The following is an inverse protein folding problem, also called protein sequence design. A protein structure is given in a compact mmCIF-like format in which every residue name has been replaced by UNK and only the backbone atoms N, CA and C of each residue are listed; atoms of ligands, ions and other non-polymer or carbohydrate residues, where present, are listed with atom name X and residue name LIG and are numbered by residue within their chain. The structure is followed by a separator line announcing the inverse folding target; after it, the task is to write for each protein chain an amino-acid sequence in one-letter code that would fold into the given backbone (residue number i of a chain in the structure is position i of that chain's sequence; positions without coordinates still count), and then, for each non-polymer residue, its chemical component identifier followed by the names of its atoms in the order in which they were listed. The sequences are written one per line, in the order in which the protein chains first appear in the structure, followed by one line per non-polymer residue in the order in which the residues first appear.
data_IF_576476045124
#
_entry.id   IF_576476045124
#
_cell.length_a   1.000
_cell.length_b   1.000
_cell.length_c   1.000
_cell.angle_alpha   90.00
_cell.angle_beta   90.00
_cell.angle_gamma   90.00
#
_symmetry.space_group_name_H-M   'P 1'
#
loop_
_entity.id
_entity.type
_entity.pdbx_description
1 polymer ?
#
# COMPACT_ATOMS: atom_id res chain seq x y z
N UNK A 1 -1.43 26.87 1.83
CA UNK A 1 -0.57 26.79 2.25
C UNK A 1 0.82 25.87 1.31
N UNK A 2 0.56 24.42 1.04
CA UNK A 2 1.23 23.69 0.36
C UNK A 2 1.36 24.27 -1.04
N UNK A 3 -0.11 24.53 -1.64
CA UNK A 3 -0.19 25.11 -3.29
C UNK A 3 1.07 25.78 -3.52
N UNK A 4 1.21 27.01 -2.79
CA UNK A 4 1.64 27.84 -2.61
C UNK A 4 3.44 27.78 -2.42
N UNK A 5 3.61 27.10 -1.65
CA UNK A 5 4.56 27.04 -1.09
C UNK A 5 5.69 25.99 -2.19
N UNK A 6 4.77 24.93 -3.47
CA UNK A 6 4.89 24.22 -4.43
C UNK A 6 5.57 25.20 -5.57
N UNK A 7 4.34 26.19 -5.71
CA UNK A 7 4.77 26.86 -6.56
C UNK A 7 6.17 27.53 -6.31
N UNK A 8 6.11 28.51 -5.42
CA UNK A 8 7.48 28.37 -5.03
C UNK A 8 8.78 28.39 -5.24
N UNK A 9 9.11 26.70 -5.17
CA UNK A 9 9.84 25.97 -5.97
C UNK A 9 10.17 25.88 -7.17
N UNK A 10 9.24 26.03 -7.99
CA UNK A 10 9.44 25.64 -9.40
C UNK A 10 10.00 27.24 -10.06
N UNK A 11 10.19 28.22 -9.28
CA UNK A 11 11.25 29.36 -10.19
C UNK A 11 12.52 28.84 -9.69
N UNK A 12 12.73 27.67 -9.48
CA UNK A 12 14.29 27.79 -8.80
C UNK A 12 14.86 26.64 -9.84
N UNK A 13 13.73 25.96 -11.18
CA UNK A 13 14.58 25.28 -12.04
C UNK A 13 14.48 26.38 -12.93
N UNK A 14 15.49 26.03 -13.94
CA UNK A 14 16.70 26.44 -14.90
C UNK A 14 16.54 25.55 -16.10
N UNK A 15 17.86 25.50 -17.05
CA UNK A 15 17.41 25.05 -18.65
C UNK A 15 18.35 23.29 -18.28
N UNK A 16 18.14 23.03 -17.21
CA UNK A 16 18.85 21.75 -16.61
C UNK A 16 17.74 20.37 -17.77
N UNK A 17 18.33 19.35 -17.71
CA UNK A 17 17.92 18.26 -18.61
C UNK A 17 16.93 17.81 -18.45
N UNK A 18 17.26 17.02 -16.81
CA UNK A 18 16.31 16.25 -16.09
C UNK A 18 15.68 17.72 -14.92
N UNK A 19 14.52 17.52 -15.08
CA UNK A 19 14.07 18.29 -13.44
C UNK A 19 12.51 18.02 -13.22
N UNK A 20 12.97 17.40 -11.88
CA UNK A 20 12.11 16.22 -11.08
C UNK A 20 11.32 17.18 -9.88
N UNK A 21 10.27 18.05 -9.83
CA UNK A 21 9.35 18.43 -8.57
C UNK A 21 8.94 17.35 -7.23
N UNK A 22 9.92 16.41 -6.73
CA UNK A 22 9.61 15.95 -5.52
C UNK A 22 9.16 16.51 -3.86
N UNK A 23 7.75 15.64 -3.55
CA UNK A 23 7.28 15.97 -2.33
C UNK A 23 7.74 14.62 -1.43
N UNK A 24 7.67 14.18 -0.49
CA UNK A 24 7.59 13.43 0.49
C UNK A 24 6.47 13.66 1.92
N UNK A 25 5.30 12.55 1.99
CA UNK A 25 4.26 12.61 3.03
C UNK A 25 5.07 11.18 3.63
N UNK A 26 3.91 11.43 4.43
CA UNK A 26 3.60 10.12 5.88
C UNK A 26 3.11 9.49 5.07
N UNK A 27 1.74 9.83 4.37
CA UNK A 27 0.81 9.50 3.68
C UNK A 27 0.76 9.67 2.12
N UNK A 28 0.13 8.80 1.69
CA UNK A 28 0.02 9.06 0.17
C UNK A 28 -0.72 10.50 -0.20
N UNK A 29 -0.55 10.89 -1.01
CA UNK A 29 -1.06 12.45 -1.53
C UNK A 29 -2.87 11.69 -1.66
N UNK A 30 -3.83 12.87 -1.36
CA UNK A 30 -5.09 12.87 -2.27
C UNK A 30 -5.19 12.87 -3.53
N UNK A 31 -5.56 11.84 -4.34
CA UNK A 31 -6.08 11.95 -6.07
C UNK A 31 -6.23 13.41 -6.54
N UNK A 32 -7.15 13.97 -5.70
CA UNK A 32 -7.65 15.34 -5.66
C UNK A 32 -6.93 16.48 -5.80
N UNK A 33 -6.07 16.26 -4.80
CA UNK A 33 -5.06 17.36 -4.35
C UNK A 33 -4.14 17.19 -5.34
N UNK A 34 -3.63 15.93 -5.65
CA UNK A 34 -2.56 15.61 -6.92
C UNK A 34 -2.78 16.00 -8.17
N UNK A 35 -4.07 16.03 -8.71
CA UNK A 35 -4.15 16.36 -10.13
C UNK A 35 -4.85 17.75 -9.83
N UNK A 36 -4.81 18.65 -8.92
CA UNK A 36 -4.84 20.00 -8.82
C UNK A 36 -3.52 20.56 -8.96
N UNK A 37 -2.51 19.78 -8.06
CA UNK A 37 -1.00 20.26 -8.35
C UNK A 37 -0.33 20.00 -9.71
N UNK A 38 -0.99 18.57 -10.40
CA UNK A 38 -0.34 18.35 -11.35
C UNK A 38 -1.28 19.54 -12.73
N UNK A 39 -2.00 20.08 -12.65
CA UNK A 39 -2.81 21.10 -13.51
C UNK A 39 -1.93 22.77 -13.44
N UNK A 40 -1.88 22.70 -11.95
CA UNK A 40 -0.47 24.13 -11.96
C UNK A 40 0.43 23.79 -12.67
N UNK A 41 0.50 22.45 -12.46
CA UNK A 41 2.25 22.43 -13.19
C UNK A 41 2.35 22.46 -14.44
N UNK A 42 1.11 22.28 -15.36
CA UNK A 42 0.96 21.71 -16.75
C UNK A 42 1.21 23.17 -17.32
N UNK A 43 0.13 24.45 -16.39
CA UNK A 43 0.18 25.39 -16.50
C UNK A 43 1.50 26.27 -16.67
N UNK A 44 2.12 25.92 -15.76
CA UNK A 44 3.47 26.84 -15.16
C UNK A 44 4.67 26.43 -16.15
N UNK A 45 4.95 24.77 -16.73
CA UNK A 45 5.46 24.60 -17.30
C UNK A 45 5.47 25.50 -19.48
N UNK A 46 4.04 25.15 -19.32
CA UNK A 46 3.43 26.15 -20.57
C UNK A 46 3.71 27.23 -21.01
N UNK A 47 3.62 28.31 -19.69
CA UNK A 47 3.76 29.30 -19.49
C UNK A 47 6.13 29.42 -19.50
N UNK A 48 6.56 28.86 -19.24
CA UNK A 48 7.87 28.95 -18.66
C UNK A 48 8.90 27.86 -19.90
N UNK A 49 8.17 27.23 -21.07
CA UNK A 49 9.13 26.57 -21.81
C UNK A 49 10.21 27.09 -22.47
N UNK A 50 10.37 28.28 -22.78
CA UNK A 50 11.41 28.68 -23.46
C UNK A 50 12.67 28.88 -22.41
N UNK A 51 12.12 28.98 -20.89
CA UNK A 51 13.04 29.05 -20.02
C UNK A 51 14.00 27.71 -19.81
N UNK A 52 12.39 26.82 -19.55
CA UNK A 52 12.95 25.55 -18.55
C UNK A 52 13.31 24.63 -20.08
N UNK A 53 13.31 24.84 -21.41
CA UNK A 53 13.60 23.49 -22.39
C UNK A 53 12.63 22.59 -22.60
N UNK A 54 12.98 21.89 -21.11
CA UNK A 54 12.07 20.65 -20.93
C UNK A 54 11.17 20.44 -19.69
N UNK A 55 10.53 20.00 -19.60
CA UNK A 55 9.34 19.79 -18.45
C UNK A 55 9.56 19.99 -17.11
N UNK A 56 9.26 20.52 -16.25
CA UNK A 56 9.24 20.19 -14.73
C UNK A 56 8.78 18.40 -14.77
N UNK A 57 8.72 17.39 -13.77
CA UNK A 57 7.99 16.24 -14.04
C UNK A 57 7.35 16.89 -12.28
N UNK A 58 6.24 16.22 -11.67
CA UNK A 58 6.04 16.25 -10.55
C UNK A 58 6.02 14.29 -10.01
N UNK A 59 6.71 14.58 -8.66
CA UNK A 59 6.31 12.95 -8.05
C UNK A 59 6.07 13.34 -6.82
N UNK A 60 4.97 12.48 -5.90
CA UNK A 60 4.69 12.58 -4.91
C UNK A 60 5.08 10.89 -4.56
N UNK A 61 5.90 11.02 -3.40
CA UNK A 61 6.06 9.61 -2.53
C UNK A 61 6.28 9.47 -0.87
N UNK A 62 5.39 8.45 -0.62
CA UNK A 62 5.86 8.83 0.91
C UNK A 62 6.96 8.10 1.32
N UNK A 63 7.30 8.53 2.73
CA UNK A 63 8.42 8.08 2.95
C UNK A 63 9.05 6.37 3.18
N UNK A 64 8.04 5.47 3.02
CA UNK A 64 8.20 4.24 2.72
C UNK A 64 8.11 3.70 1.37
N UNK A 65 7.97 4.44 0.78
CA UNK A 65 8.24 4.44 -0.81
C UNK A 65 9.28 4.99 -1.46
N UNK A 66 10.03 6.25 -0.80
CA UNK A 66 11.48 6.24 -0.61
C UNK A 66 12.44 5.41 -0.20
N UNK A 67 12.23 4.75 1.17
CA UNK A 67 13.07 3.83 1.01
C UNK A 67 12.88 2.42 0.48
N UNK A 68 11.55 2.24 0.25
CA UNK A 68 11.79 0.73 -0.77
C UNK A 68 12.50 0.62 -1.84
N UNK A 69 12.52 1.99 -2.48
CA UNK A 69 13.08 2.80 -3.69
C UNK A 69 14.26 2.78 -3.79
N UNK A 70 15.38 3.30 -2.67
CA UNK A 70 16.99 2.95 -2.29
C UNK A 70 17.14 1.72 -2.12
N UNK A 71 16.15 0.84 -1.50
CA UNK A 71 16.49 -0.45 -1.24
C UNK A 71 16.88 -1.63 -2.42
N UNK A 72 15.69 -1.53 -3.47
CA UNK A 72 15.74 -1.78 -4.36
C UNK A 72 17.09 -1.44 -5.59
N UNK A 73 17.52 -0.56 -5.44
CA UNK A 73 19.13 0.00 -6.05
C UNK A 73 20.15 0.04 -5.55
N UNK A 74 20.12 -0.10 -3.94
CA UNK A 74 21.79 -0.73 -3.15
C UNK A 74 21.61 -2.31 -3.66
N UNK A 75 23.20 -2.13 -3.86
CA UNK A 75 23.36 -3.77 -3.54
C UNK A 75 24.19 -4.32 -2.54
N UNK A 76 23.76 -5.38 -2.04
CA UNK A 76 23.90 -6.58 -1.40
C UNK A 76 25.58 -5.88 -0.49
N UNK A 77 26.44 -5.78 -1.37
CA UNK A 77 28.14 -5.74 -0.74
C UNK A 77 28.09 -4.21 -0.29
N UNK A 78 27.01 -3.31 -0.97
CA UNK A 78 27.32 -1.64 -0.46
C UNK A 78 27.21 -1.58 1.40
N UNK A 79 27.82 -2.14 1.83
CA UNK A 79 27.44 -2.46 3.66
C UNK A 79 27.55 -0.91 3.84
N UNK A 80 27.52 0.07 3.56
CA UNK A 80 28.19 1.46 3.90
C UNK A 80 26.68 1.80 4.25
N UNK A 81 26.66 1.57 2.83
CA UNK A 81 25.13 2.35 2.27
C UNK A 81 23.98 1.56 3.13
N UNK A 82 24.03 0.56 3.45
CA UNK A 82 22.97 -0.25 3.51
C UNK A 82 22.97 -0.04 5.11
N UNK A 83 23.91 0.56 6.09
CA UNK A 83 23.83 0.74 7.21
C UNK A 83 23.21 2.49 7.40
N UNK A 84 23.69 3.35 6.32
CA UNK A 84 22.93 4.66 6.19
C UNK A 84 21.40 4.60 6.12
N UNK A 85 21.03 3.51 5.42
CA UNK A 85 19.85 3.26 4.93
C UNK A 85 18.82 2.87 5.85
N UNK A 86 19.49 1.66 6.74
CA UNK A 86 18.96 1.11 8.04
C UNK A 86 18.52 2.47 9.05
N UNK A 87 19.64 3.21 9.51
CA UNK A 87 19.15 4.26 10.15
C UNK A 87 18.83 5.52 9.49
N UNK A 88 18.28 5.90 8.32
CA UNK A 88 17.05 7.00 7.90
C UNK A 88 15.65 5.86 8.15
N UNK A 89 15.92 4.50 7.88
CA UNK A 89 14.76 4.01 8.08
C UNK A 89 14.33 4.35 9.78
N UNK A 90 15.06 4.01 10.35
CA UNK A 90 15.05 3.72 11.89
C UNK A 90 13.87 5.07 12.29
N UNK A 91 15.12 6.20 11.93
CA UNK A 91 14.62 7.30 12.19
C UNK A 91 13.13 8.14 11.34
N UNK A 92 12.86 7.30 10.21
CA UNK A 92 11.62 7.94 9.45
C UNK A 92 10.38 7.08 10.86
N UNK A 93 10.76 5.76 11.70
CA UNK A 93 9.94 5.23 12.26
C UNK A 93 9.57 5.94 13.58
N UNK A 94 11.21 6.60 13.81
CA UNK A 94 10.98 7.17 15.14
C UNK A 94 10.03 8.60 15.24
N UNK A 95 10.23 9.24 14.02
CA UNK A 95 9.65 10.01 13.91
C UNK A 95 7.99 10.21 13.36
N UNK A 96 8.04 9.36 13.04
CA UNK A 96 6.21 8.90 12.80
C UNK A 96 6.19 9.26 11.10
N UNK A 97 7.20 9.46 10.52
CA UNK A 97 6.83 9.74 8.98
C UNK A 97 6.49 8.66 8.38
N UNK A 98 7.19 7.54 8.67
CA UNK A 98 6.20 5.92 8.49
C UNK A 98 4.86 6.08 9.25
N UNK A 99 3.43 5.73 9.06
CA UNK A 99 2.89 5.79 10.10
C UNK A 99 2.72 4.54 10.87
N UNK A 100 2.27 4.66 12.12
CA UNK A 100 2.18 3.51 12.93
C UNK A 100 1.16 2.32 13.01
N UNK A 101 0.31 2.49 11.41
CA UNK A 101 -0.44 1.20 10.88
C UNK A 101 0.39 0.49 9.75
N UNK A 102 1.15 0.89 9.36
CA UNK A 102 2.15 0.07 8.77
C UNK A 102 3.12 -0.98 9.07
N UNK A 103 3.20 -0.84 10.73
CA UNK A 103 3.35 -2.14 11.77
C UNK A 103 2.41 -3.19 11.86
N UNK A 104 0.91 -2.69 11.49
CA UNK A 104 -0.14 -3.90 12.37
C UNK A 104 -0.27 -4.65 10.77
N UNK A 105 -0.52 -5.89 11.09
CA UNK A 105 -1.31 -6.89 10.29
C UNK A 105 -2.95 -6.88 10.53
N UNK A 106 -3.23 -6.79 9.91
CA UNK A 106 -5.11 -7.03 9.84
C UNK A 106 -5.25 -8.67 9.53
N UNK A 107 -5.59 -9.66 10.32
CA UNK A 107 -6.19 -10.97 10.05
C UNK A 107 -7.59 -11.26 9.99
N UNK A 108 -8.01 -11.59 8.78
CA UNK A 108 -9.19 -11.29 7.84
C UNK A 108 -9.79 -12.45 7.61
N UNK A 109 -10.93 -12.97 8.17
CA UNK A 109 -11.46 -14.74 7.51
C UNK A 109 -11.67 -14.34 5.93
N UNK A 110 -11.00 -15.36 5.68
CA UNK A 110 -10.70 -15.72 3.97
C UNK A 110 -11.13 -17.08 3.69
N UNK A 111 -11.62 -17.72 4.56
CA UNK A 111 -11.80 -19.34 4.32
C UNK A 111 -12.80 -19.46 2.72
N UNK A 112 -14.00 -19.21 2.50
CA UNK A 112 -14.13 -19.48 0.83
C UNK A 112 -13.73 -18.79 -0.40
N UNK A 113 -13.35 -17.43 -0.68
CA UNK A 113 -12.27 -16.65 -1.39
C UNK A 113 -10.71 -17.23 -0.82
N UNK A 114 -10.47 -17.33 -0.18
CA UNK A 114 -9.01 -17.89 -0.19
C UNK A 114 -7.89 -18.22 -1.01
N UNK A 115 -8.53 -18.83 -2.05
CA UNK A 115 -7.44 -18.76 -3.41
C UNK A 115 -7.29 -17.77 -4.26
N UNK A 116 -8.85 -17.18 -4.49
CA UNK A 116 -9.06 -16.24 -5.35
C UNK A 116 -8.22 -14.59 -4.58
N UNK A 117 -8.19 -14.77 -3.21
CA UNK A 117 -7.20 -13.89 -2.91
C UNK A 117 -5.95 -14.22 -2.89
N UNK A 118 -5.47 -15.15 -2.94
CA UNK A 118 -3.98 -15.70 -3.31
C UNK A 118 -4.03 -15.23 -4.91
N UNK A 119 -4.60 -15.24 -5.79
CA UNK A 119 -4.61 -15.51 -7.33
C UNK A 119 -4.34 -14.47 -7.70
N UNK A 120 -5.11 -13.59 -7.02
CA UNK A 120 -5.22 -12.08 -7.30
C UNK A 120 -4.55 -10.61 -6.43
N UNK A 121 -3.76 -11.61 -5.52
CA UNK A 121 -3.28 -10.42 -4.33
C UNK A 121 -3.63 -9.81 -4.00
N UNK A 122 -5.55 -9.81 -3.58
CA UNK A 122 -6.29 -8.80 -3.02
C UNK A 122 -7.06 -9.33 -2.15
N UNK A 123 -7.75 -8.55 -1.10
CA UNK A 123 -8.91 -8.82 -0.18
C UNK A 123 -10.18 -7.92 -0.88
N UNK A 124 -11.10 -7.96 -0.71
CA UNK A 124 -12.48 -7.11 -0.44
C UNK A 124 -13.15 -7.44 0.53
N UNK A 125 -14.03 -6.38 0.96
CA UNK A 125 -14.86 -6.27 2.06
C UNK A 125 -15.85 -4.99 1.42
N UNK A 126 -17.15 -5.07 1.79
CA UNK A 126 -18.34 -4.27 1.94
C UNK A 126 -17.56 -2.79 2.20
N UNK A 127 -17.94 -1.55 1.82
CA UNK A 127 -17.37 -0.21 1.78
C UNK A 127 -17.76 0.55 2.76
N UNK A 128 -19.70 -0.05 3.71
CA UNK A 128 -19.59 0.46 4.83
C UNK A 128 -18.64 0.01 6.22
N UNK A 129 -18.39 -0.97 5.77
CA UNK A 129 -16.91 -1.71 6.78
C UNK A 129 -16.21 -1.10 7.37
N UNK A 130 -15.53 -0.09 8.50
CA UNK A 130 -14.74 0.38 8.69
C UNK A 130 -13.93 -0.35 9.65
N UNK A 131 -12.33 0.28 9.47
CA UNK A 131 -11.29 -0.80 9.84
C UNK A 131 -10.45 0.01 10.63
N UNK A 132 -9.76 -0.63 10.96
CA UNK A 132 -8.04 0.47 12.05
C UNK A 132 -7.35 0.36 10.97
N UNK A 133 -6.65 1.37 10.52
CA UNK A 133 -5.32 1.51 9.84
C UNK A 133 -4.33 0.62 10.13
N UNK A 134 -3.91 -0.50 8.94
CA UNK A 134 -2.66 -0.99 8.84
C UNK A 134 -1.73 -1.24 7.30
N UNK A 135 -0.82 -2.09 7.75
CA UNK A 135 0.11 -2.13 6.62
C UNK A 135 0.03 -3.25 5.98
N UNK A 136 -0.34 -4.55 6.83
CA UNK A 136 -0.60 -5.79 6.37
C UNK A 136 -1.91 -6.58 6.13
N UNK A 137 -2.04 -7.06 5.40
CA UNK A 137 -3.69 -8.48 5.36
C UNK A 137 -2.90 -9.64 5.81
N UNK A 138 -3.55 -10.15 6.94
CA UNK A 138 -3.49 -11.21 6.75
C UNK A 138 -4.65 -12.79 6.69
N UNK A 139 -4.31 -13.17 5.67
CA UNK A 139 -5.57 -14.22 5.57
C UNK A 139 -5.77 -15.46 6.16
N UNK A 140 -6.94 -15.28 7.19
CA UNK A 140 -7.33 -16.44 7.79
C UNK A 140 -7.99 -17.70 7.35
N UNK A 141 -7.65 -18.53 7.53
CA UNK A 141 -8.86 -19.94 7.21
C UNK A 141 -8.30 -21.03 8.23
N UNK A 142 -9.23 -22.05 8.42
CA UNK A 142 -8.95 -23.12 9.52
C UNK A 142 -7.95 -22.75 10.66
N UNK A 143 -7.89 -22.13 11.41
CA UNK A 143 -7.56 -21.29 12.62
C UNK A 143 -5.96 -20.95 12.18
N UNK A 144 -6.10 -20.62 11.07
CA UNK A 144 -4.34 -20.14 11.00
C UNK A 144 -4.95 -18.90 10.32
N UNK A 145 -3.47 -18.18 9.91
CA UNK A 145 -3.19 -17.22 9.22
C UNK A 145 -2.43 -17.63 8.34
N UNK A 146 -3.20 -18.20 6.90
CA UNK A 146 -2.55 -18.87 6.09
C UNK A 146 -1.52 -18.47 4.83
N UNK A 147 -1.61 -16.46 4.73
CA UNK A 147 -0.85 -15.64 3.84
C UNK A 147 -1.08 -14.52 4.63
N UNK A 148 0.02 -14.04 4.53
CA UNK A 148 0.47 -12.28 3.76
C UNK A 148 1.39 -11.72 3.35
N UNK A 149 0.55 -10.58 3.18
CA UNK A 149 0.65 -9.35 1.97
C UNK A 149 0.52 -8.23 2.21
N UNK A 150 1.31 -6.99 2.08
CA UNK A 150 1.73 -5.76 2.41
C UNK A 150 0.72 -4.98 1.48
N UNK A 151 0.21 -4.03 2.10
CA UNK A 151 -0.73 -3.47 1.61
C UNK A 151 -0.49 -2.18 0.98
N UNK A 152 -0.49 -2.02 -0.72
CA UNK A 152 -0.36 -1.42 -1.85
C UNK A 152 -1.34 -0.74 -1.66
N UNK A 153 -2.31 -0.66 -2.31
CA UNK A 153 -3.46 0.66 -2.10
C UNK A 153 -4.56 -0.25 -2.14
N UNK A 154 -5.42 1.27 -1.09
CA UNK A 154 -7.00 0.67 -1.29
C UNK A 154 -7.81 1.22 -2.40
N UNK A 155 -8.89 0.30 -2.87
CA UNK A 155 -9.36 1.14 -3.91
C UNK A 155 -11.15 0.75 -3.35
N UNK A 156 -11.87 1.76 -3.35
CA UNK A 156 -13.66 1.21 -3.76
C UNK A 156 -13.82 1.43 -5.20
N UNK A 157 -14.42 0.15 -5.92
CA UNK A 157 -15.27 -0.17 -6.61
C UNK A 157 -16.68 -0.57 -6.88
N UNK A 158 -17.34 -0.47 -8.05
CA UNK A 158 -18.72 -0.81 -8.10
C UNK A 158 -19.01 -1.24 -9.85
N UNK A 159 -19.34 -1.74 -9.79
CA UNK A 159 -19.68 -2.05 -11.22
C UNK A 159 -21.16 -2.06 -11.71
N UNK A 160 -21.40 -1.19 -12.26
CA UNK A 160 -22.61 -1.10 -12.98
C UNK A 160 -23.20 -1.47 -14.58
N UNK A 161 -23.95 -2.11 -14.66
CA UNK A 161 -23.98 -2.35 -16.56
C UNK A 161 -23.47 -2.58 -17.24
N UNK A 162 -21.93 -3.04 -16.62
CA UNK A 162 -20.43 -3.41 -17.38
C UNK A 162 -19.52 -2.60 -17.37
N UNK A 163 -19.99 -1.49 -16.79
CA UNK A 163 -18.81 -0.06 -16.30
C UNK A 163 -18.50 -0.08 -14.92
N UNK A 164 -17.18 0.11 -14.92
CA UNK A 164 -16.87 0.21 -13.10
C UNK A 164 -16.14 1.72 -13.22
N UNK A 165 -16.97 1.76 -11.94
CA UNK A 165 -16.82 3.25 -11.47
C UNK A 165 -15.62 2.52 -10.39
N UNK A 166 -14.67 3.73 -10.24
CA UNK A 166 -13.73 3.14 -8.88
C UNK A 166 -13.22 4.51 -8.66
N UNK A 167 -12.56 4.95 -7.70
CA UNK A 167 -11.58 5.74 -6.85
C UNK A 167 -10.68 4.83 -5.56
N UNK A 168 -9.71 5.43 -5.82
CA UNK A 168 -8.43 5.09 -5.01
C UNK A 168 -8.90 5.62 -3.56
N UNK A 169 -9.24 4.98 -2.39
CA UNK A 169 -9.23 5.82 -1.22
C UNK A 169 -7.68 5.82 -0.52
N UNK A 170 -6.63 5.02 -0.47
CA UNK A 170 -5.24 5.25 -0.32
C UNK A 170 -4.53 4.76 -1.20
N UNK A 171 -3.13 5.43 -1.59
CA UNK A 171 -1.97 5.19 -2.49
C UNK A 171 -1.88 5.54 -3.72
N UNK A 172 -1.59 5.35 -4.98
CA UNK A 172 -1.71 5.90 -6.17
C UNK A 172 -2.87 5.60 -6.77
N UNK A 173 -2.87 6.34 -8.31
CA UNK A 173 -4.26 6.06 -8.81
C UNK A 173 -4.05 4.68 -9.41
N UNK A 174 -5.09 3.76 -9.47
CA UNK A 174 -4.89 2.41 -9.48
C UNK A 174 -4.30 2.10 -11.31
N UNK A 175 -3.64 1.23 -11.27
CA UNK A 175 -3.19 0.70 -12.85
C UNK A 175 -3.86 -0.53 -13.67
N UNK A 176 -4.09 0.06 -14.45
CA UNK A 176 -4.54 -0.96 -15.68
C UNK A 176 -4.65 -2.25 -15.07
N UNK A 177 -3.76 -3.34 -14.68
CA UNK A 177 -3.43 -4.34 -14.17
C UNK A 177 -4.03 -4.76 -12.42
N UNK A 178 -4.05 -3.45 -11.56
CA UNK A 178 -5.23 -3.57 -10.33
C UNK A 178 -6.20 -3.70 -10.93
N UNK A 179 -7.14 -2.64 -11.77
CA UNK A 179 -8.36 -2.44 -12.40
C UNK A 179 -8.61 -4.23 -12.77
N UNK A 180 -7.74 -4.55 -13.59
CA UNK A 180 -8.28 -5.71 -13.84
C UNK A 180 -8.22 -7.28 -12.61
N UNK A 181 -7.49 -7.18 -11.56
CA UNK A 181 -7.45 -7.81 -10.94
C UNK A 181 -9.22 -7.87 -9.60
N UNK A 182 -9.47 -6.21 -10.05
CA UNK A 182 -10.63 -5.82 -9.45
C UNK A 182 -11.88 -6.92 -10.05
N UNK A 183 -12.14 -6.41 -11.12
CA UNK A 183 -13.16 -7.42 -12.44
C UNK A 183 -12.85 -9.27 -12.14
N UNK A 184 -11.58 -9.62 -12.19
CA UNK A 184 -11.60 -10.89 -11.89
C UNK A 184 -12.04 -11.22 -10.74
N UNK A 185 -11.97 -10.50 -10.01
CA UNK A 185 -12.91 -10.94 -8.51
C UNK A 185 -13.70 -10.57 -8.71
N UNK A 186 -14.41 -9.37 -8.68
CA UNK A 186 -15.95 -9.64 -9.25
C UNK A 186 -16.84 -10.50 -10.09
N UNK A 187 -16.12 -11.30 -11.27
CA UNK A 187 -16.16 -12.27 -11.80
C UNK A 187 -16.79 -13.87 -11.07
N UNK A 188 -15.14 -13.92 -10.15
CA UNK A 188 -15.27 -14.75 -9.05
C UNK A 188 -16.04 -15.07 -7.95
N UNK A 189 -16.45 -13.71 -7.74
CA UNK A 189 -17.34 -13.88 -6.88
C UNK A 189 -18.87 -14.26 -6.48
N UNK A 190 -19.43 -14.31 -7.97
CA UNK A 190 -20.61 -14.97 -8.14
C UNK A 190 -20.68 -16.75 -8.17
N UNK A 191 -19.20 -17.23 -8.34
CA UNK A 191 -19.16 -18.93 -7.67
C UNK A 191 -19.70 -18.75 -6.18
N UNK A 192 -19.48 -18.20 -5.58
CA UNK A 192 -19.85 -18.00 -4.34
C UNK A 192 -21.14 -17.42 -3.87
N UNK A 193 -22.02 -16.74 -4.60
CA UNK A 193 -23.26 -15.68 -4.04
C UNK A 193 -22.94 -14.79 -4.09
N UNK A 194 -21.67 -13.84 -3.95
CA UNK A 194 -21.24 -12.86 -3.82
C UNK A 194 -21.73 -12.23 -5.06
N UNK A 195 -22.56 -10.74 -4.23
CA UNK A 195 -23.09 -10.01 -5.62
C UNK A 195 -22.07 -8.64 -5.17
N UNK A 196 -20.73 -8.65 -6.21
CA UNK A 196 -20.07 -7.42 -6.09
C UNK A 196 -20.11 -6.74 -6.95
N UNK A 197 -21.36 -6.58 -7.87
CA UNK A 197 -21.89 -5.70 -9.05
C UNK A 197 -22.44 -4.62 -8.77
N UNK A 198 -23.65 -4.75 -7.66
CA UNK A 198 -24.56 -3.77 -8.04
C UNK A 198 -23.71 -2.41 -6.68
N UNK A 199 -23.00 -3.34 -5.68
CA UNK A 199 -23.00 -3.11 -3.61
C UNK A 199 -21.56 -2.44 -4.06
N UNK A 200 -21.05 -0.86 -3.76
CA UNK A 200 -19.63 -0.66 -3.75
C UNK A 200 -19.37 -1.80 -2.68
N UNK A 201 -17.96 -2.33 -3.14
CA UNK A 201 -17.01 -2.47 -2.32
C UNK A 201 -15.45 -2.01 -2.05
N UNK A 202 -15.06 -2.20 -1.35
CA UNK A 202 -13.64 -1.89 -0.49
C UNK A 202 -12.54 -3.15 -1.18
N UNK A 203 -11.82 -2.51 -2.08
CA UNK A 203 -10.48 -3.68 -2.74
C UNK A 203 -9.27 -3.34 -1.73
N UNK A 204 -8.75 -4.31 -0.67
CA UNK A 204 -7.79 -4.03 -0.49
C UNK A 204 -6.30 -4.98 -1.23
N UNK A 205 -5.72 -3.84 -2.13
CA UNK A 205 -4.49 -4.70 -3.14
C UNK A 205 -3.38 -5.16 -2.44
N UNK A 206 -2.73 -6.12 -2.61
CA UNK A 206 -1.48 -6.36 -2.08
C UNK A 206 -0.16 -6.21 -2.71
N UNK A 207 1.03 -5.96 -2.46
CA UNK A 207 1.85 -6.23 -3.45
C UNK A 207 2.09 -8.01 -4.02
N UNK A 208 2.15 -8.84 -3.28
CA UNK A 208 1.92 -9.85 -3.04
C UNK A 208 1.56 -10.54 -1.84
N UNK A 209 0.92 -11.75 -1.71
CA UNK A 209 0.71 -12.65 -0.83
C UNK A 209 1.74 -13.67 -1.09
N UNK A 210 2.26 -14.15 0.07
CA UNK A 210 3.35 -15.21 0.76
C UNK A 210 2.76 -15.84 1.60
N UNK A 211 2.47 -17.37 1.80
CA UNK A 211 1.92 -18.01 1.79
C UNK A 211 2.62 -18.49 3.87
N UNK A 212 2.06 -18.60 5.15
CA UNK A 212 3.08 -19.12 6.21
C UNK A 212 1.56 -20.04 6.89
N UNK A 213 2.08 -20.36 8.03
CA UNK A 213 1.36 -20.86 9.00
C UNK A 213 1.01 -20.44 10.05
N UNK A 214 0.23 -19.32 10.65
CA UNK A 214 0.48 -18.86 11.85
C UNK A 214 -1.26 -19.10 12.72
N UNK A 215 -0.69 -20.12 13.53
CA UNK A 215 -1.97 -20.69 14.05
C UNK A 215 -2.56 -20.17 15.07
N UNK A 216 -3.82 -19.92 15.30
CA UNK A 216 -4.27 -20.07 16.72
C UNK A 216 -4.79 -21.67 17.54
N UNK A 217 -3.95 -21.79 18.57
CA UNK A 217 -4.55 -23.08 19.03
C UNK A 217 -5.96 -22.94 19.90
N UNK A 218 -6.09 -21.42 20.76
CA UNK A 218 -7.65 -21.75 21.45
C UNK A 218 -8.49 -22.37 20.54
N UNK A 219 -9.41 -22.54 21.19
CA UNK A 219 -10.77 -23.40 20.54
C UNK A 219 -11.76 -22.73 19.81
N UNK A 220 -11.95 -21.28 19.63
CA UNK A 220 -12.84 -20.59 18.70
C UNK A 220 -12.09 -20.51 17.77
N UNK A 221 -12.56 -19.87 16.65
CA UNK A 221 -12.21 -19.04 15.03
C UNK A 221 -12.49 -17.50 15.28
N UNK A 222 -11.87 -16.83 15.04
CA UNK A 222 -11.95 -15.52 15.06
C UNK A 222 -13.49 -15.48 14.06
N UNK A 223 -14.27 -14.43 15.04
CA UNK A 223 -15.48 -14.17 13.67
C UNK A 223 -15.50 -13.00 12.69
N UNK A 224 -14.48 -12.43 13.14
CA UNK A 224 -14.46 -10.72 12.19
C UNK A 224 -12.96 -10.60 11.91
N UNK A 225 -12.31 -9.31 12.32
CA UNK A 225 -10.55 -9.81 12.41
C UNK A 225 -10.16 -9.29 13.65
N UNK A 226 -9.00 -9.41 13.76
CA UNK A 226 -7.80 -9.11 14.59
C UNK A 226 -6.55 -8.68 14.16
N UNK A 227 -5.88 -7.71 14.99
CA UNK A 227 -4.75 -6.88 14.41
C UNK A 227 -3.30 -7.40 15.48
N UNK A 228 -2.84 -7.77 14.66
CA UNK A 228 -1.28 -7.82 15.86
C UNK A 228 -0.07 -6.78 15.00
N UNK A 229 0.84 -6.18 16.18
CA UNK A 229 1.73 -5.34 15.60
C UNK A 229 3.09 -5.93 15.64
N UNK A 230 3.78 -6.71 14.37
CA UNK A 230 4.31 -7.37 13.89
C UNK A 230 5.66 -6.80 14.36
N UNK A 231 5.71 -5.43 14.33
CA UNK A 231 6.96 -5.11 14.65
C UNK A 231 6.78 -4.85 16.59
N UNK A 232 6.39 -5.23 17.42
CA UNK A 232 6.22 -5.44 19.01
C UNK A 232 6.41 -7.00 18.89
N UNK A 233 5.93 -7.52 18.19
CA UNK A 233 6.07 -9.40 18.46
C UNK A 233 7.93 -10.09 17.83
N UNK A 234 8.32 -9.21 17.07
CA UNK A 234 9.76 -9.93 16.86
C UNK A 234 10.21 -8.76 17.14
N UNK A 235 9.98 -7.40 18.32
CA UNK A 235 11.21 -6.06 17.75
C UNK A 235 11.53 -5.95 16.85
N UNK A 236 11.07 -5.77 15.98
CA UNK A 236 11.71 -5.14 14.33
C UNK A 236 11.87 -3.59 14.64
N UNK A 237 13.29 -2.93 14.78
CA UNK A 237 13.57 -1.87 14.46
C UNK A 237 12.71 -1.31 13.46
N UNK A 238 12.79 -1.81 12.16
CA UNK A 238 12.29 -1.60 10.77
C UNK A 238 11.28 -3.15 10.15
N UNK A 239 10.34 -2.33 9.80
CA UNK A 239 9.69 -3.42 8.97
C UNK A 239 10.79 -4.23 8.26
N UNK A 240 10.96 -5.58 8.49
CA UNK A 240 11.89 -6.26 7.04
C UNK A 240 10.76 -6.59 5.74
N UNK A 241 11.18 -6.76 4.57
CA UNK A 241 10.20 -7.25 3.68
C UNK A 241 9.02 -8.63 3.80
N UNK A 242 8.22 -8.73 3.52
CA UNK A 242 7.10 -9.15 3.38
C UNK A 242 7.51 -10.87 3.70
N UNK A 243 7.98 -11.35 2.91
CA UNK A 243 8.49 -12.71 2.90
C UNK A 243 9.37 -12.91 4.13
N UNK A 244 10.29 -12.47 4.63
CA UNK A 244 10.70 -12.43 6.13
C UNK A 244 9.76 -12.50 7.15
N UNK A 245 8.86 -11.73 7.18
CA UNK A 245 8.00 -11.10 8.06
C UNK A 245 6.92 -13.06 7.98
N UNK A 246 6.56 -12.83 6.83
CA UNK A 246 5.81 -14.61 6.49
C UNK A 246 6.88 -15.83 7.16
N UNK A 247 7.99 -15.95 6.92
CA UNK A 247 8.88 -17.02 7.62
C UNK A 247 9.16 -16.93 9.43
N UNK A 248 9.27 -15.47 9.75
CA UNK A 248 9.17 -15.34 11.29
C UNK A 248 7.70 -15.99 11.52
N UNK A 249 6.56 -15.43 10.80
CA UNK A 249 5.47 -16.12 11.50
C UNK A 249 5.29 -17.80 11.53
N UNK A 250 5.41 -18.22 10.16
CA UNK A 250 5.77 -19.90 9.82
C UNK A 250 6.06 -21.13 11.25
N UNK A 251 4.67 -21.43 11.41
CA UNK A 251 4.92 -22.44 11.97
C UNK A 251 4.48 -21.94 13.64
N UNK A 252 4.36 -20.65 14.07
CA UNK A 252 4.52 -20.36 15.53
C UNK A 252 2.75 -20.05 15.73
N UNK A 253 2.55 -20.29 16.85
CA UNK A 253 1.36 -19.60 17.33
C UNK A 253 1.30 -18.35 18.00
N UNK A 254 -0.58 -17.79 18.14
CA UNK A 254 -0.72 -16.72 17.95
C UNK A 254 -0.06 -16.46 19.52
N UNK A 255 -0.61 -17.35 20.60
CA UNK A 255 -0.38 -17.55 22.37
C UNK A 255 0.82 -17.29 22.83
N UNK A 256 2.48 -17.75 21.41
CA UNK A 256 3.56 -17.11 21.95
C UNK A 256 3.96 -15.89 22.36
N UNK A 257 2.65 -14.33 21.80
CA UNK A 257 2.80 -13.31 21.40
C UNK A 257 1.62 -12.86 22.40
#
# INVERSE_FOLDING_TARGET
FYKQQLVNHLEQFGAEDIKVLLTLDPKPMKPQLFDELAVELRKYNSENATRLIHPIKYVNLTFEQLVDAMEDIVDDRDTEIIAVLDDFKKYCFDEKLIPDGYKWMRAIVAGTTFQDNMDLDLFYDQESRNFSEHGYIGLYKDKSIRAIGKLKITIIAVENNGSMTYRAESGAEPTADEIERINEAIRRADHYGYNLQTISHRYFIVEKFYPMDFRKSSKNPIQKSKFFNLADMFGYKTMPNTDVIANDLNGRTWEEF
#
